data_IF_635743712501
#
_entry.id   IF_635743712501
#
_cell.length_a   1.000
_cell.length_b   1.000
_cell.length_c   1.000
_cell.angle_alpha   90.00
_cell.angle_beta   90.00
_cell.angle_gamma   90.00
#
_symmetry.space_group_name_H-M   'P 1'
#
loop_
_entity.id
_entity.type
_entity.pdbx_description
1 polymer ?
#
# COMPACT_ATOMS: atom_id res chain seq x y z
N UNK A 1 34.73 -12.29 -60.88
CA UNK A 1 33.30 -12.50 -60.94
C UNK A 1 33.25 -12.77 -59.20
N UNK A 2 32.88 -11.48 -58.51
CA UNK A 2 33.10 -12.09 -56.76
C UNK A 2 31.61 -12.72 -56.26
N UNK A 3 31.62 -13.56 -55.57
CA UNK A 3 30.52 -14.11 -54.69
C UNK A 3 30.76 -13.81 -53.35
N UNK A 4 29.69 -12.93 -52.60
CA UNK A 4 29.28 -12.22 -51.72
C UNK A 4 29.33 -13.22 -50.32
N UNK A 5 29.42 -12.94 -49.82
CA UNK A 5 28.93 -14.00 -47.89
C UNK A 5 28.06 -13.27 -47.72
N UNK A 6 27.25 -14.39 -47.03
CA UNK A 6 26.10 -13.90 -46.14
C UNK A 6 26.12 -13.17 -44.69
N UNK A 7 25.92 -12.12 -44.11
CA UNK A 7 26.46 -11.72 -43.60
C UNK A 7 25.16 -12.03 -42.52
N UNK A 8 25.25 -12.59 -41.51
CA UNK A 8 23.47 -12.26 -40.62
C UNK A 8 23.67 -11.62 -39.35
N UNK A 9 22.67 -10.97 -40.04
CA UNK A 9 22.11 -9.71 -38.88
C UNK A 9 21.60 -10.68 -37.80
N UNK A 10 21.91 -10.41 -36.52
CA UNK A 10 21.76 -10.88 -35.56
C UNK A 10 20.13 -9.64 -35.23
N UNK A 11 18.97 -9.28 -35.07
CA UNK A 11 18.28 -8.76 -34.20
C UNK A 11 18.04 -9.23 -33.39
N UNK A 12 18.50 -7.93 -31.93
CA UNK A 12 18.59 -7.88 -30.92
C UNK A 12 16.77 -6.90 -30.79
N UNK A 13 15.95 -7.83 -30.31
CA UNK A 13 14.55 -7.39 -29.53
C UNK A 13 15.20 -6.75 -28.26
N UNK A 14 15.25 -5.78 -28.27
CA UNK A 14 15.15 -4.75 -27.57
C UNK A 14 13.50 -4.83 -27.02
N UNK A 15 13.35 -5.68 -26.40
CA UNK A 15 12.03 -5.18 -25.18
C UNK A 15 11.94 -4.36 -24.37
N UNK A 16 11.37 -3.26 -24.60
CA UNK A 16 11.26 -2.42 -23.82
C UNK A 16 9.92 -2.68 -23.08
N UNK A 17 10.30 -3.40 -21.81
CA UNK A 17 9.19 -3.43 -20.73
C UNK A 17 9.13 -1.90 -20.75
N UNK A 18 7.76 -1.12 -21.06
CA UNK A 18 7.46 0.06 -20.19
C UNK A 18 7.00 -0.41 -18.74
N UNK A 19 7.93 0.03 -17.98
CA UNK A 19 7.38 -0.54 -16.60
C UNK A 19 6.62 0.80 -16.23
N UNK A 20 5.41 0.16 -16.35
CA UNK A 20 4.31 1.09 -15.90
C UNK A 20 4.13 1.32 -14.36
N UNK A 21 4.19 2.56 -13.82
CA UNK A 21 4.25 2.89 -12.62
C UNK A 21 2.77 3.07 -11.87
N UNK A 22 2.36 2.51 -11.00
CA UNK A 22 0.70 2.42 -10.17
C UNK A 22 0.87 3.77 -9.54
N UNK A 23 -0.18 4.56 -9.40
CA UNK A 23 -0.03 5.44 -8.80
C UNK A 23 -1.15 5.53 -7.83
N UNK A 24 -1.52 5.16 -6.28
CA UNK A 24 -1.80 4.87 -5.47
C UNK A 24 -2.10 5.40 -4.26
N UNK A 25 -2.83 5.95 -3.31
CA UNK A 25 -3.07 6.18 -2.08
C UNK A 25 -4.07 5.93 -1.52
N UNK A 26 -4.41 5.26 -0.04
CA UNK A 26 -5.42 5.56 0.95
C UNK A 26 -5.61 7.30 1.26
N UNK A 27 -6.50 7.86 0.65
CA UNK A 27 -7.29 9.54 0.57
C UNK A 27 -8.07 9.29 2.01
N UNK A 28 -7.75 10.22 3.06
CA UNK A 28 -8.79 10.60 4.30
C UNK A 28 -8.34 11.91 4.33
N UNK A 29 -9.10 12.60 4.93
CA UNK A 29 -8.58 14.17 5.70
C UNK A 29 -7.53 14.26 6.30
N UNK A 30 -7.31 13.23 7.34
CA UNK A 30 -5.98 12.93 8.69
C UNK A 30 -5.27 12.72 7.73
N UNK A 31 -4.93 12.20 6.49
CA UNK A 31 -3.47 12.02 5.97
C UNK A 31 -2.89 13.25 5.63
N UNK A 32 -1.37 12.86 5.81
CA UNK A 32 0.08 13.84 5.43
C UNK A 32 0.01 13.87 4.01
N UNK A 33 0.04 15.30 3.06
CA UNK A 33 0.20 15.63 2.14
C UNK A 33 -1.31 15.69 1.01
N UNK A 34 -2.49 15.45 2.17
CA UNK A 34 -3.82 15.65 1.46
C UNK A 34 -4.08 16.49 0.15
N UNK A 35 -3.61 17.87 0.45
CA UNK A 35 -3.77 18.87 -0.37
C UNK A 35 -2.57 19.07 -1.55
N UNK A 36 -1.67 18.14 -1.33
CA UNK A 36 0.04 18.07 -1.95
C UNK A 36 1.07 18.57 -1.07
N UNK A 37 2.06 18.76 -1.83
CA UNK A 37 3.58 18.88 -1.46
C UNK A 37 4.09 20.51 -1.62
N UNK A 38 3.56 21.47 -1.96
CA UNK A 38 3.63 23.01 -2.26
C UNK A 38 3.12 23.81 -1.31
N UNK A 39 2.48 23.72 -0.42
CA UNK A 39 1.48 24.58 0.89
C UNK A 39 0.34 25.04 0.11
N UNK A 40 -0.05 24.75 -1.32
CA UNK A 40 -1.60 24.96 -1.95
C UNK A 40 -2.00 23.69 -1.50
N UNK A 41 -3.71 24.50 -1.75
CA UNK A 41 -4.47 23.14 -2.01
C UNK A 41 -4.46 22.66 -3.33
N UNK A 42 -4.07 21.94 -3.35
CA UNK A 42 -4.04 21.04 -5.32
C UNK A 42 -5.26 20.25 -5.24
N UNK A 43 -6.08 20.33 -5.94
CA UNK A 43 -7.65 19.63 -6.05
C UNK A 43 -7.05 18.53 -7.04
N UNK A 44 -5.71 18.59 -7.94
CA UNK A 44 -4.95 17.62 -9.01
C UNK A 44 -3.90 16.80 -8.37
N UNK A 45 -3.84 16.63 -7.00
CA UNK A 45 -2.60 16.78 -6.36
C UNK A 45 -2.22 15.00 -6.76
N UNK A 46 -1.05 14.50 -7.48
CA UNK A 46 -1.03 12.84 -7.44
C UNK A 46 0.49 12.40 -6.52
N UNK A 47 0.58 14.19 -5.52
CA UNK A 47 2.07 13.44 -4.71
C UNK A 47 2.19 12.20 -3.71
N UNK A 48 1.11 12.47 -3.22
CA UNK A 48 0.83 10.97 -1.85
C UNK A 48 0.61 9.75 -2.88
N UNK A 49 0.84 10.02 -4.18
CA UNK A 49 0.36 8.51 -4.74
C UNK A 49 1.65 8.10 -5.42
N UNK A 50 3.03 8.56 -5.57
CA UNK A 50 4.13 8.38 -5.89
C UNK A 50 4.83 7.30 -5.49
N UNK A 51 5.39 6.20 -6.29
CA UNK A 51 6.06 5.05 -5.83
C UNK A 51 7.10 5.11 -4.97
N UNK A 52 7.54 4.30 -4.22
CA UNK A 52 8.95 4.48 -3.73
C UNK A 52 9.62 3.23 -3.71
N UNK A 53 10.61 3.56 -4.48
CA UNK A 53 11.67 2.45 -4.62
C UNK A 53 13.01 3.03 -4.93
N UNK A 54 14.11 2.01 -4.61
CA UNK A 54 15.48 2.29 -4.51
C UNK A 54 16.14 3.75 -3.89
N UNK A 55 14.95 3.90 -2.44
CA UNK A 55 15.13 5.23 -1.87
C UNK A 55 16.29 5.09 -0.93
N UNK A 56 16.98 5.46 0.05
CA UNK A 56 17.67 5.67 1.05
C UNK A 56 16.64 5.60 2.29
N UNK A 57 16.82 5.10 3.24
CA UNK A 57 15.62 5.30 4.26
C UNK A 57 15.35 6.57 5.07
N UNK A 58 15.77 7.72 5.03
CA UNK A 58 15.63 8.72 5.41
C UNK A 58 14.39 9.71 4.16
N UNK A 59 14.56 9.02 3.19
CA UNK A 59 14.16 9.26 1.61
C UNK A 59 12.58 9.21 1.78
N UNK A 60 12.49 7.56 2.11
CA UNK A 60 11.43 6.93 1.20
C UNK A 60 10.21 6.68 2.96
N UNK A 61 10.78 6.94 4.01
CA UNK A 61 10.11 6.95 5.30
C UNK A 61 8.97 8.00 5.16
N UNK A 62 7.85 7.77 5.08
CA UNK A 62 6.60 8.90 4.88
C UNK A 62 6.53 9.56 3.98
N UNK A 63 6.97 9.00 2.76
CA UNK A 63 7.52 10.11 1.46
C UNK A 63 7.91 11.43 1.68
N UNK A 64 9.38 11.20 2.66
CA UNK A 64 10.31 12.60 2.60
C UNK A 64 10.87 12.62 1.07
N UNK A 65 10.98 11.81 0.47
CA UNK A 65 11.48 12.34 -0.95
C UNK A 65 11.24 13.53 -1.71
N UNK A 66 9.52 13.41 -1.24
CA UNK A 66 9.06 14.81 -1.82
C UNK A 66 8.51 15.69 -0.72
N UNK A 67 9.28 15.43 0.54
CA UNK A 67 8.46 16.52 1.31
C UNK A 67 7.33 15.91 1.92
N UNK A 68 6.17 14.68 1.62
CA UNK A 68 4.94 15.01 2.08
C UNK A 68 4.50 14.54 3.11
N UNK A 69 5.52 14.09 3.86
CA UNK A 69 5.87 14.10 5.57
C UNK A 69 6.11 15.51 6.71
N UNK A 70 6.42 16.66 5.48
CA UNK A 70 6.27 17.93 5.85
C UNK A 70 4.35 18.55 5.91
N UNK A 71 3.62 17.93 5.47
CA UNK A 71 2.61 18.50 5.09
C UNK A 71 1.20 17.82 5.91
N UNK A 72 1.26 18.58 6.99
CA UNK A 72 0.18 17.67 7.89
C UNK A 72 -1.26 17.90 7.70
N UNK A 73 -1.98 17.26 8.28
CA UNK A 73 -3.63 17.46 7.90
C UNK A 73 -3.88 18.53 8.70
N UNK A 74 -5.19 19.48 8.40
CA UNK A 74 -5.08 20.06 8.95
C UNK A 74 -5.93 20.10 10.64
N UNK A 75 -5.74 21.50 10.96
CA UNK A 75 -5.92 21.04 12.69
C UNK A 75 -7.09 20.16 12.90
N UNK A 76 -7.96 19.38 13.67
CA UNK A 76 -8.87 18.63 13.99
C UNK A 76 -9.32 17.59 12.67
N UNK A 77 -8.55 17.49 11.78
CA UNK A 77 -8.95 16.61 10.77
C UNK A 77 -7.85 15.39 11.29
N UNK A 78 -8.51 14.35 11.67
CA UNK A 78 -7.55 13.24 11.90
C UNK A 78 -8.39 11.65 11.66
N UNK A 79 -8.11 10.60 11.35
CA UNK A 79 -8.48 9.07 11.41
C UNK A 79 -9.48 8.82 12.01
N UNK A 80 -10.35 8.42 12.30
CA UNK A 80 -11.53 8.20 13.14
C UNK A 80 -11.23 6.61 12.99
N UNK A 81 -10.60 6.01 14.41
CA UNK A 81 -10.76 4.52 14.41
C UNK A 81 -11.70 3.72 15.16
N UNK A 82 -12.50 2.99 15.63
CA UNK A 82 -13.35 2.38 16.01
C UNK A 82 -12.99 1.28 16.46
N UNK A 83 -12.14 1.15 17.77
CA UNK A 83 -11.93 -0.23 18.36
C UNK A 83 -13.56 -1.48 18.22
N UNK A 84 -12.91 -2.48 18.13
CA UNK A 84 -13.75 -3.53 17.37
C UNK A 84 -14.33 -3.03 16.23
N UNK A 85 -14.23 -2.37 15.79
CA UNK A 85 -15.30 -1.75 14.10
C UNK A 85 -14.59 -1.95 13.68
N UNK A 86 -15.25 -0.84 12.37
CA UNK A 86 -14.74 -0.04 11.23
C UNK A 86 -14.55 1.10 10.43
N UNK A 87 -13.37 1.58 9.75
CA UNK A 87 -13.71 2.63 9.52
C UNK A 87 -13.10 2.44 7.82
N UNK A 88 -13.52 3.27 7.00
CA UNK A 88 -13.44 3.76 5.28
C UNK A 88 -12.40 4.80 5.02
N UNK A 89 -12.17 4.50 3.99
CA UNK A 89 -11.21 5.56 3.07
C UNK A 89 -11.56 5.38 1.74
N UNK A 90 -10.58 6.08 1.35
CA UNK A 90 -10.78 6.35 -0.28
C UNK A 90 -9.26 6.06 -1.33
N UNK A 91 -9.38 4.64 -2.10
CA UNK A 91 -8.45 4.55 -2.38
C UNK A 91 -7.99 4.88 -4.08
N UNK A 92 -7.84 6.07 -4.35
CA UNK A 92 -7.33 7.07 -5.24
C UNK A 92 -5.84 7.01 -6.18
N UNK A 93 -6.23 7.03 -7.78
CA UNK A 93 -4.94 7.57 -8.20
C UNK A 93 -4.52 9.17 -8.31
N UNK A 94 -5.30 9.76 -7.93
CA UNK A 94 -5.02 11.12 -7.74
C UNK A 94 -6.08 11.81 -6.99
N UNK A 95 -5.97 12.70 -6.17
CA UNK A 95 -7.06 13.40 -5.44
C UNK A 95 -8.35 13.92 -6.28
N UNK A 96 -8.02 13.89 -7.36
CA UNK A 96 -10.02 14.54 -7.53
C UNK A 96 -10.56 13.63 -8.02
N UNK A 97 -10.31 12.21 -7.76
CA UNK A 97 -10.54 10.93 -8.17
C UNK A 97 -11.59 10.87 -6.70
N UNK A 98 -11.75 11.44 -5.28
CA UNK A 98 -11.95 11.24 -3.87
C UNK A 98 -13.11 12.55 -3.75
N UNK A 99 -13.74 12.25 -2.60
CA UNK A 99 -14.93 13.28 -1.96
C UNK A 99 -13.96 14.10 -1.04
N UNK A 100 -12.52 14.41 -1.05
CA UNK A 100 -11.87 15.24 -0.67
C UNK A 100 -11.62 16.73 -1.16
N UNK A 101 -12.02 16.89 -2.54
CA UNK A 101 -11.92 18.06 -3.25
C UNK A 101 -13.57 18.49 -4.04
N UNK A 102 -13.33 20.16 -4.42
CA UNK A 102 -14.62 20.34 -4.84
C UNK A 102 -15.23 20.11 -6.24
N UNK A 103 -16.52 19.18 -6.28
CA UNK A 103 -16.80 19.15 -7.91
C UNK A 103 -15.96 17.57 -8.00
N UNK A 104 -15.65 16.53 -7.12
CA UNK A 104 -15.10 15.31 -7.81
C UNK A 104 -15.92 14.75 -9.03
N UNK A 105 -14.86 14.12 -9.47
CA UNK A 105 -14.68 13.07 -10.44
C UNK A 105 -15.26 11.97 -9.51
N UNK A 106 -16.12 11.35 -9.67
CA UNK A 106 -16.65 10.10 -8.58
C UNK A 106 -17.02 8.89 -9.69
N UNK A 107 -16.20 7.57 -9.64
CA UNK A 107 -16.61 6.33 -9.97
C UNK A 107 -16.47 5.51 -9.28
N UNK A 108 -17.05 3.96 -9.25
CA UNK A 108 -16.53 3.07 -8.93
C UNK A 108 -15.11 2.68 -8.46
N UNK A 109 -13.93 2.86 -9.24
CA UNK A 109 -12.87 2.76 -9.44
C UNK A 109 -11.85 3.86 -8.94
N UNK A 110 -10.22 3.41 -8.72
CA UNK A 110 -9.62 4.31 -8.38
C UNK A 110 -9.39 5.42 -8.96
N UNK A 111 -9.17 5.70 -10.51
CA UNK A 111 -9.69 6.40 -11.64
C UNK A 111 -10.84 7.65 -11.66
N UNK A 112 -11.78 7.19 -10.79
CA UNK A 112 -13.31 7.61 -10.87
C UNK A 112 -13.93 7.57 -12.08
N UNK A 113 -13.22 6.06 -12.60
CA UNK A 113 -14.30 5.34 -13.62
C UNK A 113 -15.29 4.29 -13.51
N UNK A 114 -15.74 4.02 -14.46
CA UNK A 114 -16.47 2.91 -14.20
C UNK A 114 -16.55 1.46 -15.37
N UNK A 115 -16.22 0.18 -15.31
CA UNK A 115 -15.59 -0.92 -15.82
C UNK A 115 -16.78 -1.85 -16.09
N UNK A 116 -16.89 -2.11 -16.99
CA UNK A 116 -18.16 -3.25 -17.14
C UNK A 116 -17.02 -4.88 -17.23
N UNK A 117 -16.00 -4.70 -17.38
CA UNK A 117 -14.93 -5.74 -17.52
C UNK A 117 -13.30 -5.17 -17.14
N UNK A 118 -13.43 -5.37 -15.95
CA UNK A 118 -12.13 -4.95 -15.56
C UNK A 118 -11.41 -5.81 -15.11
N UNK A 119 -10.38 -6.50 -15.39
CA UNK A 119 -8.91 -7.72 -15.15
C UNK A 119 -9.89 -8.50 -15.96
N UNK A 120 -10.81 -9.00 -16.92
CA UNK A 120 -10.83 -9.54 -18.11
C UNK A 120 -9.67 -9.71 -19.04
N UNK A 121 -8.98 -10.55 -19.53
CA UNK A 121 -8.35 -10.61 -20.42
C UNK A 121 -8.48 -10.84 -21.56
N UNK A 122 -8.14 -10.45 -22.88
CA UNK A 122 -8.11 -10.61 -24.14
C UNK A 122 -8.21 -11.92 -24.59
N UNK A 123 -9.05 -12.25 -25.78
CA UNK A 123 -9.69 -13.51 -26.57
C UNK A 123 -8.75 -13.67 -26.75
N UNK A 124 -8.30 -15.34 -26.62
CA UNK A 124 -7.54 -16.06 -27.07
C UNK A 124 -5.49 -15.72 -26.00
N UNK A 125 -6.18 -14.96 -25.00
CA UNK A 125 -5.12 -15.08 -23.78
C UNK A 125 -5.90 -16.01 -22.64
N UNK A 126 -4.84 -16.80 -21.64
CA UNK A 126 -4.97 -17.28 -20.41
C UNK A 126 -5.44 -16.37 -19.44
N UNK A 127 -6.92 -16.19 -19.15
CA UNK A 127 -7.44 -15.52 -18.13
C UNK A 127 -7.07 -14.84 -16.73
N UNK A 128 -6.57 -13.76 -16.92
CA UNK A 128 -5.74 -13.55 -15.62
C UNK A 128 -4.30 -13.06 -15.62
N UNK A 129 -3.71 -13.08 -17.34
CA UNK A 129 -2.42 -12.97 -17.63
C UNK A 129 -1.95 -11.64 -18.29
N UNK A 130 -2.78 -10.49 -18.12
CA UNK A 130 -2.57 -9.68 -18.76
C UNK A 130 -2.42 -8.41 -17.33
N UNK A 131 -2.00 -8.01 -17.30
CA UNK A 131 -2.03 -6.38 -16.60
C UNK A 131 -2.87 -5.53 -16.70
N UNK A 132 -3.48 -4.95 -15.65
CA UNK A 132 -4.41 -3.54 -15.85
C UNK A 132 -3.40 -2.67 -16.43
N UNK A 133 -3.78 -2.30 -17.09
CA UNK A 133 -2.97 -1.07 -17.35
C UNK A 133 -3.42 0.44 -17.30
N UNK A 134 -4.55 0.42 -17.26
CA UNK A 134 -6.17 1.56 -16.86
C UNK A 134 -6.87 1.57 -15.81
N UNK A 135 -7.09 1.15 -14.47
CA UNK A 135 -6.59 2.10 -13.66
C UNK A 135 -4.95 2.32 -12.89
N UNK A 136 -4.16 0.86 -13.43
CA UNK A 136 -2.90 1.28 -13.42
C UNK A 136 -2.35 0.83 -11.59
N UNK A 137 -3.39 -0.69 -11.14
CA UNK A 137 -3.59 -1.14 -9.96
C UNK A 137 -2.35 -2.42 -9.48
N UNK A 138 -1.72 -2.37 -10.85
CA UNK A 138 -0.60 -3.11 -10.62
C UNK A 138 -1.25 -4.70 -10.23
N UNK A 139 -1.86 -5.33 -10.95
CA UNK A 139 -2.78 -6.55 -10.72
C UNK A 139 -3.40 -6.90 -12.07
N UNK A 140 -3.70 -8.28 -12.44
CA UNK A 140 -4.66 -8.28 -13.34
C UNK A 140 -5.90 -8.77 -13.04
N UNK A 141 -6.51 -9.34 -12.21
CA UNK A 141 -7.69 -9.09 -11.49
C UNK A 141 -7.64 -8.78 -10.07
N UNK A 142 -9.47 -8.36 -9.72
CA UNK A 142 -9.26 -8.62 -7.94
C UNK A 142 -8.92 -9.32 -7.43
N UNK A 143 -9.00 -10.80 -7.63
CA UNK A 143 -8.44 -12.16 -6.89
C UNK A 143 -7.35 -11.97 -6.30
N UNK A 144 -6.26 -11.06 -7.69
CA UNK A 144 -4.81 -11.17 -7.67
C UNK A 144 -4.13 -9.64 -7.11
N UNK A 145 -5.00 -8.97 -6.37
CA UNK A 145 -4.84 -7.90 -5.80
C UNK A 145 -3.81 -8.38 -4.63
N UNK A 146 -3.25 -7.55 -4.31
CA UNK A 146 -1.93 -7.85 -3.22
C UNK A 146 -2.32 -7.68 -2.18
N UNK A 147 -3.42 -6.73 -1.50
CA UNK A 147 -3.39 -7.03 -0.22
C UNK A 147 -3.39 -5.23 -0.10
N UNK A 148 -3.74 -4.12 1.00
CA UNK A 148 -3.27 -3.62 1.70
C UNK A 148 -3.54 -3.32 3.45
N UNK A 149 -2.39 -2.40 3.89
CA UNK A 149 -2.65 -2.42 5.32
C UNK A 149 -2.78 -1.05 5.81
N UNK A 150 -3.23 -1.18 7.79
CA UNK A 150 -2.84 0.16 8.27
C UNK A 150 -2.75 -0.52 9.55
N UNK A 151 -1.24 0.57 9.75
CA UNK A 151 -0.60 0.71 10.49
C UNK A 151 -0.77 1.45 12.01
N UNK A 152 -0.62 1.13 13.41
CA UNK A 152 -0.52 2.90 14.05
C UNK A 152 0.57 2.46 15.13
N UNK A 153 1.19 3.68 15.06
CA UNK A 153 2.20 4.04 16.60
C UNK A 153 1.51 4.86 17.37
N UNK A 154 1.57 4.79 18.48
CA UNK A 154 0.77 5.19 19.86
C UNK A 154 1.95 6.49 20.45
N UNK A 155 2.55 7.26 19.28
CA UNK A 155 3.64 8.25 19.23
C UNK A 155 2.23 9.71 18.95
N UNK A 156 2.32 10.73 19.06
CA UNK A 156 1.67 11.86 18.58
C UNK A 156 2.32 12.67 17.25
N UNK A 157 3.73 12.84 17.26
CA UNK A 157 4.23 13.23 16.40
C UNK A 157 5.11 12.57 15.48
N UNK A 158 4.94 12.36 13.88
CA UNK A 158 5.64 12.21 13.34
C UNK A 158 6.67 11.69 13.27
N UNK A 159 7.85 12.07 13.63
CA UNK A 159 9.27 12.26 14.26
C UNK A 159 9.34 11.02 15.40
N UNK A 160 8.68 10.90 15.79
CA UNK A 160 8.70 9.72 16.71
C UNK A 160 8.42 8.09 16.24
N UNK A 161 7.64 8.31 15.67
CA UNK A 161 7.70 6.97 14.63
C UNK A 161 8.74 6.61 14.00
N UNK A 162 8.90 5.28 14.31
CA UNK A 162 10.11 4.25 14.14
C UNK A 162 9.11 3.33 13.34
N UNK A 163 10.22 1.96 12.72
CA UNK A 163 9.81 0.65 12.24
C UNK A 163 9.32 -0.16 13.34
N UNK A 164 9.84 -0.28 14.96
CA UNK A 164 9.66 -0.66 15.65
C UNK A 164 8.85 -0.09 16.37
N UNK A 165 7.77 0.57 16.56
CA UNK A 165 6.51 1.23 17.25
C UNK A 165 5.31 1.59 15.98
N UNK A 166 5.85 1.18 14.88
CA UNK A 166 4.59 0.90 14.15
C UNK A 166 4.09 -0.48 13.46
N UNK A 167 2.78 -1.03 13.97
CA UNK A 167 2.35 -2.14 14.15
C UNK A 167 1.35 -2.18 13.28
N UNK A 168 1.49 -3.09 12.60
CA UNK A 168 -0.01 -3.12 11.40
C UNK A 168 -1.34 -3.67 11.99
N UNK A 169 -2.18 -3.19 12.09
CA UNK A 169 -3.32 -3.72 13.11
C UNK A 169 -4.81 -4.17 11.91
N UNK A 170 -4.45 -3.86 10.45
CA UNK A 170 -5.66 -3.96 9.54
C UNK A 170 -5.01 -4.44 8.34
N UNK A 171 -5.46 -5.42 7.80
CA UNK A 171 -5.37 -5.79 6.49
C UNK A 171 -6.63 -5.78 5.93
N UNK A 172 -6.61 -5.25 4.09
CA UNK A 172 -7.92 -5.88 3.82
C UNK A 172 -7.04 -6.38 1.93
N UNK A 173 -7.28 -7.45 1.93
CA UNK A 173 -7.22 -8.51 1.16
C UNK A 173 -7.71 -8.42 -0.15
N UNK A 174 -7.07 -8.45 -1.99
CA UNK A 174 -7.90 -8.16 -2.60
C UNK A 174 -8.15 -6.25 -3.08
N UNK A 175 -7.05 -5.69 -2.53
CA UNK A 175 -6.83 -4.41 -2.28
C UNK A 175 -5.57 -3.82 -3.07
N UNK A 176 -5.40 -2.98 -3.75
CA UNK A 176 -6.55 -1.60 -4.07
C UNK A 176 -7.10 -2.55 -5.70
N UNK A 177 -8.29 -2.07 -5.35
CA UNK A 177 -9.37 -2.56 -6.39
C UNK A 177 -10.71 -1.46 -6.54
N UNK A 178 -11.38 -1.33 -5.80
CA UNK A 178 -12.47 -0.54 -5.68
C UNK A 178 -11.83 0.73 -5.21
N UNK A 179 -12.67 2.19 -5.35
CA UNK A 179 -12.27 3.38 -4.82
C UNK A 179 -12.63 3.07 -3.33
N UNK A 180 -14.17 3.07 -3.06
CA UNK A 180 -14.11 2.71 -1.51
C UNK A 180 -13.86 1.31 -0.67
N UNK A 181 -12.48 1.76 0.54
CA UNK A 181 -12.59 0.74 1.06
C UNK A 181 -12.67 0.66 2.51
N UNK A 182 -13.15 -0.37 3.13
CA UNK A 182 -13.55 -0.69 4.08
C UNK A 182 -12.66 -1.50 5.28
N UNK A 183 -12.03 -1.07 6.54
CA UNK A 183 -11.01 -2.06 7.31
C UNK A 183 -11.90 -2.09 8.73
N UNK A 184 -11.04 -3.33 9.16
CA UNK A 184 -11.57 -3.50 10.09
C UNK A 184 -10.55 -3.54 11.68
N UNK A 185 -10.85 -2.94 12.42
CA UNK A 185 -9.90 -2.23 13.43
C UNK A 185 -10.30 -3.87 14.83
N UNK A 186 -8.91 -4.11 15.97
CA UNK A 186 -9.23 -4.85 16.80
C UNK A 186 -9.78 -3.87 17.76
N UNK A 187 -9.71 -4.85 19.20
CA UNK A 187 -9.77 -4.16 20.11
C UNK A 187 -8.63 -2.99 20.85
N UNK A 188 -8.21 -2.09 19.72
CA UNK A 188 -7.29 -1.57 19.94
C UNK A 188 -7.79 -0.37 21.39
N UNK A 189 -6.53 -0.12 22.55
CA UNK A 189 -6.46 0.69 23.12
C UNK A 189 -6.15 2.16 22.61
N UNK A 190 -6.94 2.93 23.74
CA UNK A 190 -6.62 4.70 23.34
C UNK A 190 -5.35 5.04 23.03
N UNK A 191 -5.26 6.16 22.08
CA UNK A 191 -4.58 7.19 22.08
C UNK A 191 -3.89 7.70 22.86
N UNK A 192 -2.52 8.10 23.29
CA UNK A 192 -2.06 9.93 23.75
C UNK A 192 -2.78 10.57 23.80
N UNK A 193 -2.81 11.57 24.55
CA UNK A 193 -2.96 12.79 23.89
C UNK A 193 -2.51 13.00 23.24
N UNK A 194 -3.08 14.57 21.84
CA UNK A 194 -2.74 14.51 20.99
C UNK A 194 -2.56 13.51 19.81
N UNK A 195 -3.50 11.99 20.22
CA UNK A 195 -3.52 11.34 19.37
C UNK A 195 -2.51 10.27 18.90
N UNK A 196 -2.72 9.83 17.54
CA UNK A 196 -1.79 8.20 17.22
C UNK A 196 -1.34 8.89 16.41
N UNK A 197 -0.24 8.32 15.38
CA UNK A 197 0.24 8.39 14.07
C UNK A 197 0.08 7.07 13.30
N UNK A 198 -1.00 6.50 12.50
CA UNK A 198 -1.01 5.78 11.22
C UNK A 198 -0.10 5.75 10.22
N UNK A 199 -0.02 4.80 9.71
CA UNK A 199 0.22 4.31 7.89
C UNK A 199 -0.84 3.90 7.14
N UNK A 200 -1.06 3.70 6.20
CA UNK A 200 -1.64 3.25 4.82
C UNK A 200 -0.14 2.60 4.21
N UNK A 201 -0.30 1.09 3.88
CA UNK A 201 1.11 0.79 2.87
C UNK A 201 0.35 -0.51 1.75
N UNK A 202 1.14 -0.96 1.09
CA UNK A 202 0.78 -1.27 -0.27
C UNK A 202 2.37 -1.55 -0.99
N UNK A 203 2.06 -3.08 -1.29
CA UNK A 203 3.58 -3.43 -1.64
C UNK A 203 2.56 -4.14 -3.37
N UNK A 204 2.90 -4.33 -4.27
CA UNK A 204 2.37 -4.81 -6.06
C UNK A 204 2.56 -5.83 -6.18
N UNK A 205 1.83 -6.31 -6.59
CA UNK A 205 2.48 -8.24 -6.57
C UNK A 205 2.30 -8.50 -8.54
N UNK A 206 3.46 -8.93 -8.81
CA UNK A 206 3.31 -9.56 -10.20
C UNK A 206 3.29 -8.50 -11.25
N UNK A 207 3.03 -7.37 -12.08
CA UNK A 207 2.54 -6.11 -12.62
C UNK A 207 2.99 -4.99 -11.92
N UNK A 208 4.36 -4.40 -13.13
CA UNK A 208 4.50 -3.18 -12.89
C UNK A 208 6.35 -3.21 -12.26
N UNK A 209 6.42 -1.76 -12.11
CA UNK A 209 8.14 -1.81 -11.29
C UNK A 209 7.54 -2.30 -9.63
N UNK A 210 8.28 -3.42 -9.07
CA UNK A 210 7.78 -3.86 -7.64
C UNK A 210 8.28 -2.73 -6.95
N UNK A 211 7.80 -2.33 -6.68
CA UNK A 211 7.88 -0.73 -6.06
C UNK A 211 6.84 -0.82 -4.03
N UNK A 212 7.15 0.04 -3.37
CA UNK A 212 6.29 0.18 -2.49
C UNK A 212 5.55 1.64 -2.28
N UNK A 213 4.44 1.83 -1.49
CA UNK A 213 3.71 2.66 -1.20
C UNK A 213 3.37 2.92 0.13
N UNK A 214 3.90 4.08 0.69
CA UNK A 214 3.21 4.23 2.40
C UNK A 214 2.72 5.29 2.62
N UNK A 215 1.78 6.12 2.86
CA UNK A 215 1.24 7.20 3.64
C UNK A 215 0.66 7.52 5.02
N UNK A 216 1.15 8.62 5.95
CA UNK A 216 1.05 8.80 6.93
C UNK A 216 -0.49 9.49 7.50
N UNK A 217 -0.75 9.38 8.54
CA UNK A 217 -2.34 9.93 8.61
C UNK A 217 -1.80 10.54 10.40
N UNK A 218 -2.56 11.71 10.71
CA UNK A 218 -3.07 11.64 11.88
C UNK A 218 -4.45 10.68 12.45
N UNK A 219 -4.20 10.00 13.26
CA UNK A 219 -5.55 9.30 13.55
C UNK A 219 -6.08 9.22 15.26
N UNK A 220 -7.15 8.36 15.77
CA UNK A 220 -7.66 8.38 17.06
C UNK A 220 -8.39 7.12 17.00
N UNK A 221 -7.88 6.47 18.15
CA UNK A 221 -9.04 5.01 18.71
C UNK A 221 -9.89 5.98 18.97
N UNK A 222 -11.17 5.45 18.43
CA UNK A 222 -12.68 5.77 19.08
C UNK A 222 -13.12 4.63 19.73
N UNK A 223 -13.98 4.79 20.82
CA UNK A 223 -14.51 3.59 21.73
C UNK A 223 -14.33 2.77 22.72
N UNK A 224 -12.62 3.09 22.64
CA UNK A 224 -11.16 2.58 23.03
C UNK A 224 -12.01 2.21 24.67
N UNK A 225 -11.89 0.93 24.86
CA UNK A 225 -12.14 -0.04 26.33
C UNK A 225 -11.18 -0.72 26.76
N UNK A 226 -10.65 -1.27 25.92
CA UNK A 226 -9.36 -2.13 26.12
C UNK A 226 -7.85 -1.42 26.67
N UNK A 227 -7.36 -2.25 27.90
CA UNK A 227 -6.05 -2.14 28.10
C UNK A 227 -4.82 -2.19 27.96
N UNK A 228 -5.01 -3.37 26.85
CA UNK A 228 -3.89 -4.12 26.57
C UNK A 228 -3.12 -3.50 26.10
N UNK A 229 -1.80 -3.18 26.21
CA UNK A 229 -0.76 -2.44 25.13
C UNK A 229 -0.26 -3.78 23.86
N UNK A 230 0.02 -2.38 22.68
CA UNK A 230 0.23 -3.44 21.78
C UNK A 230 2.00 -3.61 22.16
N UNK A 231 2.03 -5.34 21.84
CA UNK A 231 3.49 -5.83 21.73
C UNK A 231 4.05 -5.25 20.58
N UNK A 232 5.70 -5.15 20.91
CA UNK A 232 6.61 -4.89 20.25
C UNK A 232 6.83 -5.79 18.84
N UNK A 233 6.40 -5.02 17.88
CA UNK A 233 6.02 -5.64 16.15
C UNK A 233 7.50 -6.26 15.53
N UNK A 234 7.49 -7.44 14.44
CA UNK A 234 9.05 -8.18 14.24
C UNK A 234 8.36 -8.64 12.64
N UNK A 235 9.12 -8.06 12.23
CA UNK A 235 9.37 -7.92 10.52
C UNK A 235 8.67 -9.16 10.00
N UNK A 236 7.48 -9.35 9.42
CA UNK A 236 6.61 -9.86 8.72
C UNK A 236 7.60 -11.16 7.80
N UNK A 237 7.43 -12.56 7.46
CA UNK A 237 8.29 -13.33 6.85
C UNK A 237 7.27 -14.18 5.70
N UNK A 238 7.78 -14.39 4.76
CA UNK A 238 7.57 -15.25 3.52
C UNK A 238 7.02 -16.65 4.40
N UNK A 239 6.35 -17.20 3.92
CA UNK A 239 5.29 -18.60 4.93
C UNK A 239 4.17 -18.59 3.97
N UNK A 240 4.23 -18.83 2.69
CA UNK A 240 3.12 -19.12 1.92
C UNK A 240 3.16 -20.93 1.69
N UNK A 241 4.79 -21.48 1.97
CA UNK A 241 4.77 -23.26 1.82
C UNK A 241 4.55 -24.09 3.04
N UNK A 242 4.24 -23.00 3.96
CA UNK A 242 4.18 -23.11 5.67
C UNK A 242 3.79 -22.61 6.36
N UNK A 243 2.61 -22.27 6.42
CA UNK A 243 1.65 -21.02 7.23
C UNK A 243 1.98 -21.78 8.92
N UNK A 244 2.65 -22.67 9.51
CA UNK A 244 2.64 -22.71 10.78
C UNK A 244 4.60 -22.10 10.90
N UNK A 245 4.98 -21.51 10.09
CA UNK A 245 6.21 -20.81 10.10
C UNK A 245 6.09 -19.19 9.70
N UNK A 246 4.95 -18.83 9.71
CA UNK A 246 4.29 -17.30 10.06
C UNK A 246 5.03 -16.65 11.42
N UNK A 247 4.91 -15.38 11.25
CA UNK A 247 5.34 -14.65 12.43
C UNK A 247 3.97 -14.30 12.65
N UNK A 248 3.98 -15.00 14.41
CA UNK A 248 2.69 -14.24 15.22
C UNK A 248 3.16 -13.07 15.85
N UNK A 249 1.83 -12.76 16.19
CA UNK A 249 1.05 -11.81 16.66
C UNK A 249 1.25 -10.27 16.24
N UNK A 250 2.68 -9.37 16.78
CA UNK A 250 2.48 -7.94 15.99
C UNK A 250 3.58 -7.78 15.33
N UNK A 251 3.18 -7.70 14.31
CA UNK A 251 3.76 -7.59 12.65
C UNK A 251 4.29 -5.88 12.66
N UNK A 252 5.06 -5.71 12.28
CA UNK A 252 5.56 -4.29 11.23
C UNK A 252 5.08 -4.38 9.81
N UNK A 253 4.70 -3.10 9.67
CA UNK A 253 5.04 -2.87 8.05
C UNK A 253 6.17 -3.37 6.87
N UNK A 254 5.60 -3.90 5.93
CA UNK A 254 6.54 -4.39 4.88
C UNK A 254 7.22 -3.23 4.07
N UNK A 255 8.56 -3.49 4.23
CA UNK A 255 9.59 -2.55 3.65
C UNK A 255 10.80 -2.89 2.95
N UNK A 256 10.47 -2.68 1.47
CA UNK A 256 10.98 -3.39 0.09
C UNK A 256 11.25 -2.99 -0.46
N UNK A 257 12.30 -3.41 -1.57
CA UNK A 257 12.57 -2.71 -2.73
C UNK A 257 13.38 -1.30 -2.71
N UNK A 258 13.79 -1.07 -1.40
CA UNK A 258 14.16 -0.05 -1.28
C UNK A 258 15.71 -0.20 -1.22
N UNK A 259 16.84 0.82 -1.08
CA UNK A 259 18.15 0.83 -1.36
C UNK A 259 19.13 0.85 0.33
N UNK A 260 17.73 1.39 1.44
CA UNK A 260 18.55 0.91 2.64
C UNK A 260 16.66 1.15 3.43
N UNK A 261 16.99 -0.06 4.48
CA UNK A 261 15.58 -0.39 5.59
C UNK A 261 14.36 -1.11 5.05
N UNK A 262 14.98 -2.05 4.55
CA UNK A 262 14.22 -3.20 3.87
C UNK A 262 14.13 -4.18 5.72
N UNK A 263 13.04 -4.31 5.66
CA UNK A 263 13.30 -5.10 6.64
C UNK A 263 12.35 -7.21 6.51
N UNK A 264 12.17 -6.94 4.95
CA UNK A 264 11.59 -8.14 4.38
C UNK A 264 12.79 -8.57 3.17
N UNK A 265 13.01 -9.77 2.82
CA UNK A 265 13.36 -9.94 1.83
C UNK A 265 13.33 -11.58 1.12
N UNK A 266 12.90 -11.61 -0.21
CA UNK A 266 12.52 -12.70 -0.84
C UNK A 266 12.77 -12.68 -2.13
N UNK A 267 13.21 -14.16 -2.48
CA UNK A 267 13.55 -14.67 -3.70
C UNK A 267 12.80 -15.78 -4.30
N UNK A 268 12.91 -16.10 -5.71
CA UNK A 268 12.45 -17.34 -6.42
C UNK A 268 10.50 -16.89 -6.71
N UNK A 269 10.08 -17.77 -6.75
CA UNK A 269 9.01 -17.82 -7.16
C UNK A 269 8.08 -17.97 -6.18
N UNK A 270 6.24 -17.94 -6.18
CA UNK A 270 6.03 -18.01 -5.83
C UNK A 270 5.04 -19.48 -5.69
N UNK A 271 3.83 -20.16 -5.24
CA UNK A 271 2.88 -21.15 -5.28
C UNK A 271 2.59 -21.64 -6.71
N UNK A 272 2.41 -19.97 -7.68
CA UNK A 272 1.67 -20.22 -8.92
C UNK A 272 2.80 -19.86 -9.98
N UNK A 273 3.86 -19.67 -9.91
CA UNK A 273 5.17 -19.49 -10.43
C UNK A 273 5.29 -18.33 -11.09
N UNK A 274 4.59 -16.95 -10.35
CA UNK A 274 4.87 -15.76 -10.06
C UNK A 274 6.24 -15.21 -9.22
N UNK A 275 7.36 -14.61 -9.80
CA UNK A 275 8.04 -13.97 -8.67
C UNK A 275 7.86 -13.34 -7.76
N UNK A 276 8.13 -14.04 -6.18
CA UNK A 276 7.46 -13.57 -4.55
C UNK A 276 7.77 -12.20 -4.48
N UNK A 277 6.27 -11.55 -4.55
CA UNK A 277 6.12 -10.47 -3.77
C UNK A 277 5.75 -10.34 -2.07
N UNK A 278 5.92 -9.35 -1.64
CA UNK A 278 6.01 -9.52 -0.01
C UNK A 278 4.19 -8.71 0.01
N UNK A 279 3.56 -8.85 -0.29
CA UNK A 279 2.18 -8.13 -0.19
C UNK A 279 1.88 -8.33 1.48
N UNK A 280 0.54 -7.68 1.55
CA UNK A 280 -0.04 -7.57 2.70
C UNK A 280 -1.22 -9.14 2.51
N UNK A 281 -0.88 -10.27 2.17
CA UNK A 281 -1.56 -11.34 2.63
C UNK A 281 -1.23 -12.50 3.64
N UNK A 282 -1.78 -13.77 3.44
CA UNK A 282 -1.32 -15.11 3.73
C UNK A 282 -0.27 -15.57 3.48
N UNK A 283 0.12 -15.22 2.60
CA UNK A 283 1.71 -15.36 2.28
C UNK A 283 2.74 -15.12 3.06
N UNK A 284 2.39 -13.38 3.69
CA UNK A 284 2.96 -12.98 4.35
C UNK A 284 3.03 -13.49 6.15
N UNK A 285 1.70 -13.77 6.90
CA UNK A 285 0.95 -14.61 7.60
C UNK A 285 0.15 -13.37 8.36
N UNK A 286 0.16 -12.16 7.22
CA UNK A 286 -1.37 -11.32 7.99
C UNK A 286 -2.66 -12.00 7.25
N UNK A 287 -3.74 -11.73 8.30
CA UNK A 287 -5.39 -12.25 8.29
C UNK A 287 -5.92 -11.17 7.61
N UNK A 288 -6.80 -11.38 6.65
CA UNK A 288 -7.38 -10.55 6.12
C UNK A 288 -8.30 -9.58 7.26
N UNK A 289 -9.21 -8.39 7.02
CA UNK A 289 -9.79 -7.63 8.49
C UNK A 289 -8.20 -7.11 10.00
N UNK A 290 -9.09 -7.15 11.37
CA UNK A 290 -8.46 -6.97 11.90
C UNK A 290 -7.45 -7.92 12.42
N UNK A 291 -6.01 -7.91 13.06
CA UNK A 291 -5.06 -8.19 13.50
C UNK A 291 -5.44 -8.09 14.84
N UNK A 292 -6.06 -9.05 15.64
CA UNK A 292 -6.48 -9.81 16.93
C UNK A 292 -5.24 -9.70 17.90
N UNK A 293 -4.25 -10.47 17.63
CA UNK A 293 -2.69 -11.20 18.02
C UNK A 293 -1.75 -9.86 18.25
N UNK A 294 -2.14 -8.91 18.25
CA UNK A 294 -0.78 -7.58 18.51
C UNK A 294 -0.73 -7.18 19.29
N UNK A 295 -1.42 -8.35 20.80
CA UNK A 295 -0.91 -7.43 21.87
C UNK A 295 0.03 -8.34 22.62
N UNK A 296 0.28 -7.74 23.91
CA UNK A 296 1.69 -8.15 24.65
C UNK A 296 1.51 -9.09 25.87
N UNK A 297 -0.13 -9.67 26.29
CA UNK A 297 -0.34 -10.36 27.08
C UNK A 297 -0.82 -11.63 26.49
#
# INVERSE_FOLDING_TARGET
>A
MLLLAPSSFSLFLLAFSSCATAHLAAWHKGMYCMKGNQGNDDRNTNDAVQPLYQLQKADWWFHHNNKCDEFPPDDGNVLEIPANGEFTVEHAVNRVFTTLVDNPVLGTYVNGQEYSNLGESREGKEPGSECIVEPNIHTQNETMAAGTAFAISYQSELSAVTQDNLVVFSVLYQTPWKRIATYQAPDLPACPEGGCICAWGWIPNGCGEPSSYMVGFKCTVMNATSKRSIASPSPPAWCEDDQSKCVKGAKQMIYWNQAEGNNVEVDGTDSVGQPKSPGYSAKMGFSNGAQNDIFAD
#
